data_IF_179494287658
#
_entry.id   IF_179494287658
#
_cell.length_a   1.000
_cell.length_b   1.000
_cell.length_c   1.000
_cell.angle_alpha   90.00
_cell.angle_beta   90.00
_cell.angle_gamma   90.00
#
_symmetry.space_group_name_H-M   'P 1'
#
loop_
_entity.id
_entity.type
_entity.pdbx_description
1 polymer ?
#
# COMPACT_ATOMS: atom_id res chain seq x y z
N UNK A 1 1.46 -56.02 -37.80
CA UNK A 1 1.70 -55.71 -39.17
C UNK A 1 2.12 -54.24 -39.19
N UNK A 2 3.02 -53.54 -38.67
CA UNK A 2 4.36 -52.74 -39.16
C UNK A 2 3.95 -52.26 -40.54
N UNK A 3 4.55 -51.01 -40.16
CA UNK A 3 5.71 -49.82 -39.92
C UNK A 3 5.47 -49.05 -40.16
N UNK A 4 6.56 -48.43 -39.67
CA UNK A 4 6.83 -46.55 -39.98
C UNK A 4 7.24 -46.53 -41.45
N UNK A 5 7.32 -45.26 -42.04
CA UNK A 5 8.50 -44.95 -42.95
C UNK A 5 8.40 -43.12 -42.88
N UNK A 6 9.26 -42.85 -42.30
CA UNK A 6 10.30 -41.88 -43.24
C UNK A 6 11.34 -42.40 -43.59
N UNK A 7 12.41 -41.78 -44.19
CA UNK A 7 12.57 -40.31 -43.66
C UNK A 7 13.25 -39.80 -45.38
N UNK A 8 14.11 -38.84 -44.98
CA UNK A 8 15.93 -37.96 -46.01
C UNK A 8 14.93 -37.32 -46.92
N UNK A 9 16.06 -36.33 -47.42
CA UNK A 9 17.29 -35.61 -47.17
C UNK A 9 17.07 -34.47 -48.14
N UNK A 10 18.14 -33.55 -47.26
CA UNK A 10 19.18 -32.59 -48.02
C UNK A 10 19.72 -32.07 -49.21
N UNK A 11 19.77 -30.79 -49.04
CA UNK A 11 20.95 -30.42 -49.62
C UNK A 11 21.06 -29.88 -51.33
N UNK A 12 21.53 -28.83 -51.60
CA UNK A 12 22.47 -28.30 -52.06
C UNK A 12 22.64 -26.76 -52.83
N UNK A 13 23.70 -26.03 -52.96
CA UNK A 13 24.03 -25.14 -53.23
C UNK A 13 24.74 -24.53 -54.60
N UNK A 14 24.45 -23.48 -55.11
CA UNK A 14 25.29 -22.96 -56.38
C UNK A 14 25.56 -21.51 -55.91
N UNK A 15 26.41 -20.53 -55.68
CA UNK A 15 27.33 -20.08 -56.62
C UNK A 15 26.55 -18.86 -57.68
N UNK A 16 27.39 -17.42 -57.65
CA UNK A 16 28.76 -16.56 -57.80
C UNK A 16 28.57 -15.76 -57.78
N UNK A 17 29.73 -15.35 -56.95
CA UNK A 17 31.01 -14.03 -57.43
C UNK A 17 30.46 -12.63 -57.65
N UNK A 18 31.06 -11.39 -56.74
CA UNK A 18 32.02 -9.98 -57.27
C UNK A 18 31.22 -8.82 -57.75
N UNK A 19 31.31 -7.86 -57.08
CA UNK A 19 31.63 -7.14 -55.96
C UNK A 19 32.31 -5.45 -56.62
N UNK A 20 32.66 -5.41 -55.45
CA UNK A 20 32.83 -3.52 -55.62
C UNK A 20 33.47 -3.13 -54.57
N UNK A 21 34.63 -2.44 -53.89
CA UNK A 21 35.04 -1.57 -52.60
C UNK A 21 34.30 -0.39 -52.46
N UNK A 22 34.60 0.15 -51.42
CA UNK A 22 35.72 -0.06 -51.17
C UNK A 22 35.60 1.30 -49.78
N UNK A 23 36.31 1.14 -48.79
CA UNK A 23 37.05 2.44 -47.91
C UNK A 23 36.14 2.83 -46.44
N UNK A 24 37.12 2.69 -45.28
CA UNK A 24 37.10 3.29 -44.46
C UNK A 24 37.98 4.24 -43.60
N UNK A 25 37.31 5.37 -43.06
CA UNK A 25 37.43 6.23 -42.40
C UNK A 25 36.85 6.69 -41.40
N UNK A 26 37.62 6.51 -39.58
CA UNK A 26 38.32 6.92 -38.78
C UNK A 26 37.75 8.31 -38.69
N UNK A 27 37.44 8.86 -37.15
CA UNK A 27 37.55 9.17 -36.09
C UNK A 27 36.61 9.33 -34.75
N UNK A 28 36.11 9.17 -33.92
CA UNK A 28 36.51 9.48 -33.06
C UNK A 28 35.48 10.97 -32.18
N UNK A 29 34.65 10.44 -31.33
CA UNK A 29 34.08 11.20 -29.82
C UNK A 29 33.18 11.16 -29.78
N UNK A 30 32.81 10.56 -28.17
CA UNK A 30 33.81 10.40 -26.79
C UNK A 30 32.93 9.11 -25.88
N UNK A 31 33.37 9.00 -24.97
CA UNK A 31 33.43 7.97 -23.95
C UNK A 31 32.61 8.06 -22.93
N UNK A 32 31.18 6.87 -22.98
CA UNK A 32 30.97 7.02 -21.29
C UNK A 32 30.39 5.31 -21.19
N UNK A 33 30.87 4.32 -20.72
CA UNK A 33 30.63 2.94 -19.69
C UNK A 33 29.17 3.38 -18.89
N UNK A 34 28.24 2.97 -18.76
CA UNK A 34 28.32 1.59 -17.74
C UNK A 34 26.89 0.88 -17.50
N UNK A 35 26.77 -0.37 -17.85
CA UNK A 35 26.28 -1.60 -17.16
C UNK A 35 24.47 -0.70 -16.07
N UNK A 36 24.05 -1.45 -16.77
CA UNK A 36 22.82 -2.36 -15.29
C UNK A 36 21.34 -2.68 -15.78
N UNK A 37 21.71 -4.10 -15.65
CA UNK A 37 20.27 -4.55 -14.72
C UNK A 37 18.88 -4.66 -15.79
N UNK A 38 18.89 -6.55 -16.54
CA UNK A 38 17.57 -6.72 -16.77
C UNK A 38 16.49 -6.24 -15.52
N UNK A 39 15.53 -5.44 -16.45
CA UNK A 39 14.56 -4.54 -15.53
C UNK A 39 13.47 -5.75 -15.62
N UNK A 40 13.22 -5.36 -14.04
CA UNK A 40 11.86 -6.20 -13.46
C UNK A 40 10.27 -5.93 -14.14
N UNK A 41 9.84 -7.14 -14.20
CA UNK A 41 8.32 -7.42 -15.15
C UNK A 41 7.36 -6.31 -13.69
N UNK A 42 7.62 -5.18 -14.23
CA UNK A 42 6.47 -4.84 -13.40
C UNK A 42 5.16 -5.50 -13.79
N UNK A 43 4.65 -6.28 -12.80
CA UNK A 43 3.01 -6.28 -12.70
C UNK A 43 2.03 -5.94 -13.50
N UNK A 44 1.74 -5.41 -14.28
CA UNK A 44 0.68 -4.60 -14.33
C UNK A 44 -0.41 -4.24 -14.34
N UNK A 45 -0.40 -3.39 -13.13
CA UNK A 45 -1.49 -3.25 -11.93
C UNK A 45 -2.31 -2.45 -12.40
N UNK A 46 -3.52 -2.59 -13.03
CA UNK A 46 -4.87 -1.90 -12.89
C UNK A 46 -5.43 -1.60 -11.96
N UNK A 47 -5.83 -0.04 -12.17
CA UNK A 47 -6.43 1.00 -11.33
C UNK A 47 -7.84 1.09 -11.70
N UNK A 48 -9.14 0.57 -10.90
CA UNK A 48 -10.08 0.67 -11.21
C UNK A 48 -10.22 1.63 -10.46
N UNK A 49 -11.70 2.74 -11.35
CA UNK A 49 -12.06 3.93 -10.24
C UNK A 49 -13.60 3.13 -10.49
N UNK A 50 -13.56 2.59 -9.03
CA UNK A 50 -14.94 2.08 -8.48
C UNK A 50 -16.20 3.24 -8.44
N UNK A 51 -17.15 3.19 -8.90
CA UNK A 51 -18.49 3.83 -8.42
C UNK A 51 -18.60 4.39 -6.91
N UNK A 52 -19.08 5.62 -6.48
CA UNK A 52 -19.16 6.07 -5.46
C UNK A 52 -20.12 4.75 -3.88
N UNK A 53 -20.69 4.10 -4.73
CA UNK A 53 -21.55 2.99 -3.77
C UNK A 53 -20.27 1.77 -3.19
N UNK A 54 -18.87 1.71 -4.14
CA UNK A 54 -18.32 0.42 -3.75
C UNK A 54 -17.15 1.27 -2.70
N UNK A 55 -17.43 2.48 -1.64
CA UNK A 55 -16.02 1.94 -0.92
C UNK A 55 -16.42 0.75 -0.15
N UNK A 56 -15.16 0.54 -0.25
CA UNK A 56 -15.02 -1.07 0.63
C UNK A 56 -15.28 -0.96 1.46
N UNK A 57 -15.53 -1.76 2.64
CA UNK A 57 -15.93 -1.67 4.10
C UNK A 57 -15.02 -1.28 4.92
N UNK A 58 -13.59 -1.72 4.47
CA UNK A 58 -12.41 -1.33 4.74
C UNK A 58 -12.64 0.44 4.92
N UNK A 59 -12.73 1.62 3.97
CA UNK A 59 -12.73 2.67 3.17
C UNK A 59 -13.82 3.13 4.69
N UNK A 60 -15.27 2.40 4.16
CA UNK A 60 -16.70 2.87 5.04
C UNK A 60 -16.44 3.32 6.71
N UNK A 61 -15.47 1.86 7.30
CA UNK A 61 -15.37 2.06 8.43
C UNK A 61 -14.05 2.95 9.08
N UNK A 62 -12.86 3.20 7.86
CA UNK A 62 -11.97 3.94 8.44
C UNK A 62 -12.57 5.83 8.06
N UNK A 63 -13.28 5.76 7.52
CA UNK A 63 -14.32 7.04 6.92
C UNK A 63 -15.12 7.55 8.56
N UNK A 64 -15.50 6.29 8.73
CA UNK A 64 -16.12 6.69 9.95
C UNK A 64 -16.00 6.69 11.38
N UNK A 65 -14.35 5.55 11.42
CA UNK A 65 -13.43 6.51 12.54
C UNK A 65 -12.93 7.75 12.27
N UNK A 66 -12.89 8.52 11.29
CA UNK A 66 -12.21 9.57 11.44
C UNK A 66 -13.41 10.74 11.63
N UNK A 67 -15.08 10.88 11.52
CA UNK A 67 -16.16 11.20 11.56
C UNK A 67 -16.16 11.19 13.34
N UNK A 68 -16.24 9.93 13.62
CA UNK A 68 -16.30 10.00 14.90
C UNK A 68 -15.29 10.70 15.94
N UNK A 69 -14.21 10.82 15.88
CA UNK A 69 -13.09 11.18 16.08
C UNK A 69 -13.23 12.70 15.84
N UNK A 70 -13.57 13.50 14.96
CA UNK A 70 -14.02 14.50 14.63
C UNK A 70 -14.43 15.41 15.79
N UNK A 71 -15.85 14.25 15.65
CA UNK A 71 -17.24 15.18 16.76
C UNK A 71 -16.36 15.16 18.14
N UNK A 72 -16.08 13.84 18.79
CA UNK A 72 -14.84 13.36 19.94
C UNK A 72 -13.86 12.98 19.81
N UNK A 73 -12.80 13.85 20.06
CA UNK A 73 -11.51 13.55 19.99
C UNK A 73 -11.16 12.68 21.51
N UNK A 74 -10.31 11.78 21.21
CA UNK A 74 -10.08 11.18 22.67
C UNK A 74 -10.55 9.97 23.14
N UNK A 75 -11.32 9.40 22.16
CA UNK A 75 -11.66 8.06 22.46
C UNK A 75 -10.72 7.12 22.39
N UNK A 76 -10.66 6.09 23.51
CA UNK A 76 -9.82 4.64 23.56
C UNK A 76 -10.84 4.15 22.00
N UNK A 77 -9.48 3.13 21.84
CA UNK A 77 -10.44 1.80 20.85
C UNK A 77 -11.69 1.16 21.04
N UNK A 78 -11.73 0.79 22.20
CA UNK A 78 -13.57 0.13 22.80
C UNK A 78 -14.29 1.26 22.11
N UNK A 79 -13.89 2.32 23.12
CA UNK A 79 -15.27 3.35 22.67
C UNK A 79 -15.22 4.04 21.00
N UNK A 80 -14.42 3.94 20.19
CA UNK A 80 -14.26 4.12 18.90
C UNK A 80 -14.93 2.82 18.20
N UNK A 81 -14.75 1.80 18.41
CA UNK A 81 -15.40 0.64 18.03
C UNK A 81 -17.38 0.19 18.67
N UNK A 82 -17.39 1.00 19.93
CA UNK A 82 -18.74 0.76 19.89
C UNK A 82 -19.43 1.63 19.26
N UNK A 83 -18.90 3.15 19.28
CA UNK A 83 -19.85 4.12 18.36
C UNK A 83 -19.84 3.35 17.20
N UNK A 84 -19.02 3.01 16.64
CA UNK A 84 -18.69 2.31 15.26
C UNK A 84 -19.84 1.71 15.05
N UNK A 85 -20.08 0.65 15.75
CA UNK A 85 -21.00 -0.37 15.69
C UNK A 85 -22.50 0.19 16.27
N UNK A 86 -22.62 1.32 16.82
CA UNK A 86 -23.91 1.79 17.55
C UNK A 86 -24.50 3.15 15.81
N UNK A 87 -23.54 3.31 15.35
CA UNK A 87 -24.02 4.26 14.29
C UNK A 87 -24.05 4.52 12.51
N UNK A 88 -23.04 2.59 12.58
CA UNK A 88 -23.41 2.33 11.46
C UNK A 88 -24.22 0.60 11.18
N UNK A 89 -25.18 0.45 10.24
CA UNK A 89 -25.88 -0.80 10.39
C UNK A 89 -25.08 -1.64 9.82
N UNK A 90 -24.31 -1.62 8.57
CA UNK A 90 -23.84 -2.64 7.90
C UNK A 90 -22.89 -3.31 8.82
N UNK A 91 -21.75 -2.37 9.63
CA UNK A 91 -20.86 -2.78 10.57
C UNK A 91 -21.50 -3.16 12.08
N UNK A 92 -22.60 -3.00 12.27
CA UNK A 92 -23.41 -3.73 13.07
C UNK A 92 -24.04 -5.53 12.95
N UNK A 93 -24.38 -5.33 11.50
CA UNK A 93 -24.54 -6.33 11.13
C UNK A 93 -23.46 -7.54 10.84
N UNK A 94 -22.11 -6.90 10.41
CA UNK A 94 -20.91 -7.57 10.60
C UNK A 94 -20.36 -8.21 11.66
N UNK A 95 -20.78 -7.17 12.77
CA UNK A 95 -20.28 -7.81 14.11
C UNK A 95 -21.04 -8.40 14.17
N UNK A 96 -22.80 -8.23 14.00
CA UNK A 96 -23.45 -9.21 15.03
C UNK A 96 -23.19 -10.99 14.80
N UNK A 97 -22.96 -10.62 12.84
CA UNK A 97 -22.40 -12.26 12.05
C UNK A 97 -21.29 -12.71 12.40
N UNK A 98 -20.07 -11.98 12.89
CA UNK A 98 -18.60 -12.92 12.79
C UNK A 98 -18.34 -12.75 14.50
N UNK A 99 -18.97 -11.85 15.75
CA UNK A 99 -18.50 -11.49 17.03
C UNK A 99 -16.92 -11.38 17.36
N UNK A 100 -16.41 -10.64 15.99
CA UNK A 100 -15.35 -10.65 15.72
C UNK A 100 -15.24 -8.95 15.70
N UNK A 101 -13.94 -8.60 16.68
CA UNK A 101 -13.40 -6.53 16.72
C UNK A 101 -12.88 -6.71 15.98
N UNK A 102 -11.50 -8.24 15.26
CA UNK A 102 -10.53 -7.65 14.57
C UNK A 102 -9.99 -7.47 13.29
N UNK A 103 -10.64 -7.48 12.92
CA UNK A 103 -10.70 -6.53 11.79
C UNK A 103 -11.16 -4.73 11.90
N UNK A 104 -12.22 -4.61 11.98
CA UNK A 104 -11.58 -3.16 12.66
C UNK A 104 -10.77 -2.40 13.76
N UNK A 105 -10.09 -3.71 14.73
CA UNK A 105 -8.90 -3.20 15.23
C UNK A 105 -7.56 -2.49 14.01
N UNK A 106 -7.72 -3.71 13.46
CA UNK A 106 -6.73 -3.98 11.97
C UNK A 106 -6.72 -2.31 11.46
N UNK A 107 -8.25 -2.25 11.07
CA UNK A 107 -8.29 -0.65 10.49
C UNK A 107 -7.84 0.12 11.44
N UNK A 108 -8.12 0.49 12.75
CA UNK A 108 -7.92 1.71 13.46
C UNK A 108 -6.13 1.51 13.20
N UNK A 109 -5.71 0.39 13.86
CA UNK A 109 -4.07 0.18 13.72
C UNK A 109 -3.74 0.86 12.48
N UNK A 110 -3.95 0.33 11.36
CA UNK A 110 -3.71 0.63 10.33
C UNK A 110 -3.91 2.44 9.39
N UNK A 111 -4.83 3.07 10.22
CA UNK A 111 -4.79 4.61 10.13
C UNK A 111 -3.84 5.20 11.37
N UNK A 112 -3.63 4.50 11.84
CA UNK A 112 -2.41 4.85 12.64
C UNK A 112 -0.87 5.43 12.10
N UNK A 113 -1.24 3.63 11.30
CA UNK A 113 0.10 3.90 11.12
C UNK A 113 0.77 4.35 10.01
N UNK A 114 -0.35 4.71 9.16
CA UNK A 114 -0.51 6.10 8.22
C UNK A 114 -0.61 7.55 8.75
N UNK A 115 -0.66 7.89 10.01
CA UNK A 115 -1.05 8.97 10.43
C UNK A 115 -2.08 10.22 9.78
N UNK A 116 -3.19 8.87 10.13
CA UNK A 116 -4.78 9.75 9.68
C UNK A 116 -5.14 9.82 10.99
N UNK A 117 -4.61 9.17 12.05
CA UNK A 117 -5.18 9.27 13.28
C UNK A 117 -3.83 9.08 14.34
N UNK A 118 -3.45 9.84 15.27
CA UNK A 118 -2.89 9.70 16.15
C UNK A 118 -2.77 9.45 18.07
N UNK A 119 -1.89 8.57 18.37
CA UNK A 119 -2.22 8.01 19.64
C UNK A 119 -1.46 9.36 20.72
N UNK A 120 -2.51 9.38 21.48
CA UNK A 120 -2.20 9.61 23.18
C UNK A 120 -2.06 8.74 24.31
N UNK A 121 -1.48 9.25 25.26
CA UNK A 121 -1.34 8.37 26.79
C UNK A 121 -1.76 10.20 27.94
N UNK A 122 -2.83 9.93 28.50
CA UNK A 122 -3.04 10.57 29.44
C UNK A 122 -2.24 10.42 30.25
N UNK A 123 -1.38 11.75 31.19
CA UNK A 123 -0.51 11.49 32.31
C UNK A 123 -1.68 11.29 33.53
N UNK A 124 -0.96 10.08 34.26
CA UNK A 124 -2.15 9.67 34.93
C UNK A 124 -2.77 8.55 35.41
N UNK A 125 -3.09 8.05 33.49
CA UNK A 125 -3.67 7.01 33.03
C UNK A 125 -2.81 6.13 32.20
N UNK A 126 -2.13 4.89 32.86
CA UNK A 126 -0.95 4.19 32.36
C UNK A 126 -1.67 2.89 31.62
N UNK A 127 -3.44 3.03 31.83
CA UNK A 127 -3.81 1.72 31.03
C UNK A 127 -4.44 1.82 29.46
N UNK A 128 -5.11 2.95 29.53
CA UNK A 128 -5.69 3.05 28.43
C UNK A 128 -4.88 4.11 27.38
N UNK A 129 -5.47 3.93 25.86
CA UNK A 129 -4.65 4.46 24.55
C UNK A 129 -5.32 5.20 24.25
N UNK A 130 -5.73 6.58 24.11
CA UNK A 130 -6.47 7.06 23.64
C UNK A 130 -6.21 7.73 21.85
N UNK A 131 -7.80 8.00 20.89
CA UNK A 131 -6.56 8.35 19.64
C UNK A 131 -7.82 9.89 19.20
N UNK A 132 -6.95 10.24 18.74
CA UNK A 132 -7.36 11.78 17.98
C UNK A 132 -7.10 12.63 17.04
N UNK A 133 -7.15 13.15 15.79
CA UNK A 133 -6.92 13.50 14.65
C UNK A 133 -6.00 14.63 14.85
N UNK A 134 -4.90 14.74 13.77
CA UNK A 134 -3.59 15.33 13.64
C UNK A 134 -4.01 17.22 13.43
N UNK A 135 -4.88 17.58 12.98
CA UNK A 135 -5.69 18.92 13.07
C UNK A 135 -6.56 19.25 14.25
N UNK A 136 -6.51 18.28 15.19
CA UNK A 136 -6.69 19.13 16.89
C UNK A 136 -5.39 19.02 17.47
N UNK A 137 -4.56 18.95 17.20
CA UNK A 137 -3.19 18.88 17.60
C UNK A 137 -3.15 20.44 18.06
N UNK A 138 -3.37 21.24 17.51
CA UNK A 138 -3.33 22.46 17.46
C UNK A 138 -3.96 23.31 19.35
N UNK A 139 -5.39 22.72 19.14
CA UNK A 139 -6.35 23.34 20.53
C UNK A 139 -5.49 22.27 21.40
N UNK A 140 -4.47 21.41 21.36
CA UNK A 140 -3.64 20.50 22.71
C UNK A 140 -2.16 21.44 23.34
N UNK A 141 -1.94 22.26 22.57
CA UNK A 141 -0.58 22.40 22.63
C UNK A 141 -0.66 22.95 23.82
N UNK A 142 -1.37 23.51 24.40
CA UNK A 142 -1.06 23.79 25.86
C UNK A 142 -1.45 22.88 26.77
N UNK A 143 -2.14 22.19 26.79
CA UNK A 143 -2.46 20.76 27.62
C UNK A 143 -1.22 19.78 27.60
N UNK A 144 -0.41 19.50 26.14
CA UNK A 144 0.74 18.60 26.02
C UNK A 144 1.75 18.84 26.68
N UNK A 145 2.01 18.55 27.83
CA UNK A 145 3.06 17.99 28.43
C UNK A 145 3.87 17.27 27.37
N UNK A 146 4.61 17.74 26.59
CA UNK A 146 6.03 16.87 26.20
C UNK A 146 6.92 16.25 26.99
N UNK A 147 6.13 15.05 26.90
CA UNK A 147 7.13 13.77 27.53
C UNK A 147 8.80 14.14 27.47
N UNK A 148 9.42 14.36 27.85
CA UNK A 148 11.18 14.26 28.08
C UNK A 148 11.43 12.99 26.81
N UNK A 149 12.22 13.62 25.94
CA UNK A 149 13.13 12.75 25.36
C UNK A 149 14.11 11.90 26.25
N UNK A 150 14.03 10.93 26.43
CA UNK A 150 14.46 9.76 27.49
C UNK A 150 16.09 9.84 26.57
N UNK A 151 17.14 10.59 26.87
CA UNK A 151 18.28 10.64 26.40
C UNK A 151 18.24 9.28 26.93
N UNK A 152 18.73 8.19 26.11
CA UNK A 152 19.32 6.91 26.12
C UNK A 152 21.15 7.77 26.38
N UNK A 153 21.31 7.57 28.13
CA UNK A 153 23.13 7.69 28.12
C UNK A 153 23.08 6.38 28.18
#
# INVERSE_FOLDING_TARGET
MSEQNTPNQLNNNLEEEKGKESKVEERKSEKRKTISKKSKESEDSYVLVMPEKVRSLNAKIANRIVEILREEPFLSEKEIILKLIARDNEIKEYFAKTQDISYIRYIVWSLVKKKVILKAKILGDDKHVYFFLPEQIDSLKEKIIRAPKRSFE
#
